data_IF_327232742367
#
_entry.id   IF_327232742367
#
_cell.length_a   1.000
_cell.length_b   1.000
_cell.length_c   1.000
_cell.angle_alpha   90.00
_cell.angle_beta   90.00
_cell.angle_gamma   90.00
#
_symmetry.space_group_name_H-M   'P 1'
#
loop_
_entity.id
_entity.type
_entity.pdbx_description
1 polymer ?
#
# COMPACT_ATOMS: atom_id res chain seq x y z
N UNK A 1 18.14 32.81 -51.58
CA UNK A 1 18.12 33.14 -49.82
C UNK A 1 16.53 32.81 -49.10
N UNK A 2 15.96 33.27 -49.71
CA UNK A 2 14.49 32.86 -49.02
C UNK A 2 13.69 31.23 -48.18
N UNK A 3 14.61 30.46 -48.78
CA UNK A 3 13.31 29.21 -48.50
C UNK A 3 14.35 28.55 -47.55
N UNK A 4 15.61 28.69 -47.06
CA UNK A 4 16.48 28.36 -46.17
C UNK A 4 16.18 28.63 -44.94
N UNK A 5 15.74 29.96 -44.61
CA UNK A 5 15.11 30.77 -43.04
C UNK A 5 13.89 29.93 -42.32
N UNK A 6 13.20 29.48 -43.90
CA UNK A 6 11.83 28.89 -43.32
C UNK A 6 12.03 27.88 -42.81
N UNK A 7 12.99 26.83 -43.47
CA UNK A 7 13.30 25.54 -42.92
C UNK A 7 13.98 25.28 -41.65
N UNK A 8 15.02 26.53 -41.18
CA UNK A 8 15.35 26.98 -40.15
C UNK A 8 14.24 26.97 -38.77
N UNK A 9 13.45 28.04 -39.32
CA UNK A 9 11.81 28.13 -38.38
C UNK A 9 11.24 26.87 -37.50
N UNK A 10 10.92 26.16 -38.72
CA UNK A 10 10.32 24.68 -38.72
C UNK A 10 10.80 24.29 -37.78
N UNK A 11 12.14 23.90 -37.80
CA UNK A 11 13.24 22.79 -37.65
C UNK A 11 13.19 22.95 -35.71
N UNK A 12 13.49 24.23 -35.51
CA UNK A 12 13.53 24.82 -34.50
C UNK A 12 11.81 25.26 -33.84
N UNK A 13 10.31 24.76 -34.36
CA UNK A 13 9.70 24.93 -34.03
C UNK A 13 9.03 23.37 -33.72
N UNK A 14 9.47 22.30 -34.63
CA UNK A 14 9.75 21.25 -34.30
C UNK A 14 10.12 20.67 -32.74
N UNK A 15 11.39 21.14 -32.90
CA UNK A 15 12.31 20.88 -31.37
C UNK A 15 11.66 21.38 -30.09
N UNK A 16 10.78 22.37 -30.34
CA UNK A 16 10.16 22.91 -29.30
C UNK A 16 8.91 22.06 -28.90
N UNK A 17 8.23 21.79 -29.71
CA UNK A 17 7.36 20.79 -29.18
C UNK A 17 7.55 19.50 -29.03
N UNK A 18 8.89 19.04 -29.04
CA UNK A 18 9.45 17.71 -28.89
C UNK A 18 10.10 17.70 -27.09
N UNK A 19 9.92 19.11 -26.60
CA UNK A 19 10.12 19.39 -25.02
C UNK A 19 9.20 19.20 -24.43
N UNK A 20 8.01 19.18 -24.88
CA UNK A 20 6.62 19.81 -24.53
C UNK A 20 5.67 18.37 -23.75
N UNK A 21 7.08 17.48 -24.63
CA UNK A 21 5.71 16.14 -24.55
C UNK A 21 6.24 15.54 -23.36
N UNK A 22 6.98 16.26 -22.20
CA UNK A 22 7.68 15.26 -21.26
C UNK A 22 6.34 15.23 -19.81
N UNK A 23 6.30 14.02 -19.29
CA UNK A 23 5.89 13.65 -18.32
C UNK A 23 4.26 13.86 -17.78
N UNK A 24 3.40 12.03 -17.94
CA UNK A 24 2.48 12.12 -17.70
C UNK A 24 2.85 11.54 -16.03
N UNK A 25 2.12 12.74 -14.92
CA UNK A 25 2.51 12.27 -13.75
C UNK A 25 1.19 11.54 -13.40
N UNK A 26 1.36 10.18 -13.26
CA UNK A 26 -0.41 9.59 -13.14
C UNK A 26 -1.24 10.68 -11.61
N UNK A 27 -2.33 10.96 -11.86
CA UNK A 27 -2.64 11.36 -10.42
C UNK A 27 -3.09 10.71 -9.48
N UNK A 28 -2.21 10.78 -8.52
CA UNK A 28 -2.36 10.14 -7.70
C UNK A 28 -4.24 10.14 -6.99
N UNK A 29 -4.90 9.54 -7.38
CA UNK A 29 -6.62 9.24 -6.96
C UNK A 29 -6.57 8.54 -5.28
N UNK A 30 -6.81 9.50 -4.71
CA UNK A 30 -7.00 9.50 -2.94
C UNK A 30 -8.83 8.81 -2.90
N UNK A 31 -8.10 7.88 -2.52
CA UNK A 31 -9.51 6.80 -1.97
C UNK A 31 -9.95 7.58 -0.89
N UNK A 32 -10.19 8.80 -0.36
CA UNK A 32 -10.69 9.74 0.81
C UNK A 32 -10.83 8.65 2.11
N UNK A 33 -10.20 7.82 2.29
CA UNK A 33 -9.97 7.15 3.39
C UNK A 33 -9.24 8.04 4.75
N UNK A 34 -8.22 8.36 4.13
CA UNK A 34 -7.12 9.32 5.24
C UNK A 34 -7.75 11.01 5.04
N UNK A 35 -7.95 11.61 6.32
CA UNK A 35 -8.93 13.14 5.97
C UNK A 35 -7.30 13.61 5.63
N UNK A 36 -6.43 13.69 5.72
CA UNK A 36 -4.55 13.52 5.08
C UNK A 36 -3.66 12.70 4.98
N UNK A 37 -3.76 12.58 3.57
CA UNK A 37 -2.33 11.96 2.82
C UNK A 37 -1.19 12.39 3.14
N UNK A 38 -0.27 11.56 3.83
CA UNK A 38 1.15 11.65 4.31
C UNK A 38 1.94 12.17 2.81
N UNK A 39 3.45 12.45 2.93
CA UNK A 39 3.74 12.04 1.84
C UNK A 39 4.57 10.64 1.57
N UNK A 40 4.32 9.88 0.89
CA UNK A 40 4.91 8.78 0.54
C UNK A 40 6.38 8.66 -0.21
N UNK A 41 7.00 7.75 0.35
CA UNK A 41 8.39 7.27 -0.62
C UNK A 41 8.30 6.61 -1.84
N UNK A 42 9.13 6.29 -2.69
CA UNK A 42 9.09 5.52 -3.58
C UNK A 42 9.44 4.26 -2.68
N UNK A 43 8.72 3.45 -2.59
CA UNK A 43 9.14 1.82 -2.43
C UNK A 43 10.36 1.13 -3.29
N UNK A 44 10.84 -0.33 -2.39
CA UNK A 44 11.93 -0.73 -2.99
C UNK A 44 11.39 -1.24 -4.39
N UNK A 45 12.53 -1.84 -5.57
CA UNK A 45 11.62 -2.58 -6.76
C UNK A 45 11.64 -3.90 -6.46
N UNK A 46 10.06 -4.11 -6.96
CA UNK A 46 8.82 -5.50 -6.79
C UNK A 46 8.53 -5.41 -5.49
N UNK A 47 8.75 -4.22 -4.71
CA UNK A 47 7.75 -3.97 -3.54
C UNK A 47 6.53 -3.43 -3.61
N UNK A 48 5.75 -2.50 -2.71
CA UNK A 48 4.98 -1.92 -2.62
C UNK A 48 5.73 -0.22 -3.34
N UNK A 49 4.58 -0.18 -4.57
CA UNK A 49 4.71 1.41 -5.27
C UNK A 49 5.61 2.72 -4.45
N UNK A 50 4.66 3.12 -3.30
CA UNK A 50 4.68 3.82 -2.42
C UNK A 50 4.48 3.42 -1.26
N UNK A 51 5.29 4.03 -0.10
CA UNK A 51 5.47 3.75 1.67
C UNK A 51 5.60 4.65 2.00
N UNK A 52 4.85 4.81 3.37
CA UNK A 52 5.16 6.03 4.34
C UNK A 52 6.07 5.21 5.26
N UNK A 53 7.34 5.37 5.92
CA UNK A 53 7.78 5.02 6.79
C UNK A 53 8.16 6.67 7.63
N UNK A 54 7.83 6.36 9.15
CA UNK A 54 7.97 7.15 10.39
C UNK A 54 10.05 7.72 10.31
N UNK A 55 10.16 8.57 10.09
CA UNK A 55 11.34 9.41 10.34
C UNK A 55 12.05 8.98 11.57
N UNK A 56 12.95 8.87 12.18
CA UNK A 56 13.81 8.17 13.30
C UNK A 56 13.57 7.43 14.02
N UNK A 57 12.85 6.47 13.28
CA UNK A 57 12.14 5.02 13.91
C UNK A 57 13.15 3.83 13.15
N UNK A 58 14.06 3.21 14.14
CA UNK A 58 14.62 2.04 13.74
C UNK A 58 13.72 0.57 13.82
N UNK A 59 13.80 0.42 12.75
CA UNK A 59 12.89 -1.59 12.66
C UNK A 59 14.21 -2.16 12.80
N UNK A 60 15.38 -1.93 12.96
CA UNK A 60 15.75 -3.46 13.13
C UNK A 60 15.49 -4.13 14.41
N UNK A 61 15.14 -2.82 15.56
CA UNK A 61 14.83 -3.41 16.98
C UNK A 61 13.62 -4.33 17.48
N UNK A 62 12.84 -4.48 16.28
CA UNK A 62 11.58 -5.44 15.96
C UNK A 62 11.83 -7.04 15.47
N UNK A 63 11.96 -7.70 15.86
CA UNK A 63 12.40 -9.21 15.67
C UNK A 63 10.96 -10.10 15.63
N UNK A 64 10.12 -9.68 16.04
CA UNK A 64 8.76 -9.99 16.54
C UNK A 64 7.31 -9.42 15.72
N UNK A 65 6.81 -9.73 14.96
CA UNK A 65 5.28 -9.24 15.12
C UNK A 65 4.06 -10.00 15.61
N UNK A 66 3.75 -9.24 16.47
CA UNK A 66 2.05 -9.55 16.85
C UNK A 66 1.01 -9.24 15.38
N UNK A 67 0.63 -10.23 15.17
CA UNK A 67 -0.93 -9.90 14.31
C UNK A 67 -2.20 -9.95 15.16
N UNK A 68 -3.13 -9.01 15.21
CA UNK A 68 -4.15 -9.32 15.51
C UNK A 68 -5.18 -10.00 14.77
N UNK A 69 -6.24 -10.95 14.94
CA UNK A 69 -7.23 -11.45 14.12
C UNK A 69 -7.84 -10.34 13.27
N UNK A 70 -8.10 -11.17 11.69
CA UNK A 70 -9.03 -9.90 10.66
C UNK A 70 -10.27 -10.18 11.49
N UNK A 71 -11.09 -8.49 11.20
CA UNK A 71 -12.31 -7.89 11.88
C UNK A 71 -12.72 -7.68 10.70
N UNK A 72 -13.82 -8.61 9.97
CA UNK A 72 -15.18 -8.01 8.88
C UNK A 72 -16.02 -7.11 9.73
N UNK A 73 -16.21 -6.18 8.62
CA UNK A 73 -16.72 -5.24 8.44
C UNK A 73 -17.54 -5.30 7.60
N UNK A 74 -18.97 -5.13 7.11
CA UNK A 74 -20.01 -5.03 6.58
C UNK A 74 -20.62 -3.82 6.42
N UNK A 75 -21.04 -3.24 5.60
CA UNK A 75 -21.34 -1.58 5.23
C UNK A 75 -22.85 -1.89 5.43
N UNK A 76 -23.25 -0.87 5.89
CA UNK A 76 -24.51 -0.73 6.64
C UNK A 76 -24.97 -0.55 5.26
N UNK A 77 -25.20 -0.57 4.31
CA UNK A 77 -26.07 -0.06 3.09
C UNK A 77 -26.07 -1.27 2.39
N UNK A 78 -25.09 -2.71 2.77
CA UNK A 78 -25.29 -3.75 2.40
C UNK A 78 -26.62 -4.46 2.25
N UNK A 79 -27.60 -4.50 0.87
CA UNK A 79 -28.06 -5.52 0.68
C UNK A 79 -28.55 -6.75 0.85
N UNK A 80 -27.39 -7.54 1.19
CA UNK A 80 -26.94 -8.70 1.34
C UNK A 80 -25.77 -8.73 2.69
N UNK A 81 -25.63 -9.43 3.78
CA UNK A 81 -24.39 -9.56 4.89
C UNK A 81 -24.19 -10.71 5.23
N UNK A 82 -24.80 -11.47 4.64
CA UNK A 82 -24.88 -13.12 5.00
C UNK A 82 -23.66 -14.10 4.60
N UNK A 83 -22.70 -13.80 4.98
CA UNK A 83 -21.72 -14.50 4.68
C UNK A 83 -21.75 -16.24 5.87
N UNK A 84 -21.60 -17.38 5.29
CA UNK A 84 -21.60 -18.10 6.06
C UNK A 84 -20.62 -18.41 7.38
N UNK A 85 -20.40 -18.28 8.80
CA UNK A 85 -19.86 -18.21 9.76
C UNK A 85 -18.05 -19.28 9.24
N UNK A 86 -18.37 -20.39 8.80
CA UNK A 86 -17.83 -21.10 8.24
C UNK A 86 -16.77 -21.03 7.28
N UNK A 87 -17.48 -20.40 6.10
CA UNK A 87 -16.63 -19.37 4.85
C UNK A 87 -15.76 -18.09 5.94
N UNK A 88 -16.51 -17.69 6.42
CA UNK A 88 -15.36 -16.72 7.15
C UNK A 88 -14.76 -17.07 7.96
N UNK A 89 -14.43 -18.44 8.94
CA UNK A 89 -13.37 -18.63 9.50
C UNK A 89 -12.52 -19.54 8.41
N UNK A 90 -12.59 -19.88 7.60
CA UNK A 90 -12.32 -20.34 6.00
C UNK A 90 -10.74 -19.33 5.76
N UNK A 91 -11.61 -18.18 5.39
CA UNK A 91 -11.23 -16.93 5.21
C UNK A 91 -10.08 -16.88 5.84
N UNK A 92 -10.42 -16.36 7.41
CA UNK A 92 -9.85 -16.20 8.37
C UNK A 92 -8.32 -16.51 8.26
N UNK A 93 -8.43 -18.18 8.51
CA UNK A 93 -7.67 -19.26 8.77
C UNK A 93 -6.47 -19.14 7.43
N UNK A 94 -7.07 -18.68 5.87
CA UNK A 94 -6.33 -19.11 4.97
C UNK A 94 -5.45 -17.76 5.03
N UNK A 95 -6.32 -16.75 5.25
CA UNK A 95 -5.29 -15.48 5.47
C UNK A 95 -3.91 -15.72 6.42
N UNK A 96 -4.31 -15.70 7.28
CA UNK A 96 -3.33 -16.41 8.67
C UNK A 96 -2.16 -16.85 8.40
N UNK A 97 -2.89 -18.20 7.57
CA UNK A 97 -1.41 -18.97 6.88
C UNK A 97 -0.60 -18.37 6.13
N UNK A 98 -1.42 -17.30 5.21
CA UNK A 98 -0.47 -17.21 4.61
C UNK A 98 0.62 -15.93 4.74
N UNK A 99 -0.37 -15.40 5.64
CA UNK A 99 1.01 -14.11 6.68
C UNK A 99 1.87 -15.08 7.20
N UNK A 100 1.47 -16.03 8.20
CA UNK A 100 2.88 -16.42 8.36
C UNK A 100 3.69 -17.31 7.85
N UNK A 101 3.67 -17.86 6.61
CA UNK A 101 4.08 -18.55 5.61
C UNK A 101 5.20 -17.43 5.10
N UNK A 102 4.52 -15.86 4.92
CA UNK A 102 5.59 -15.24 4.10
C UNK A 102 6.37 -14.05 5.10
N UNK A 103 5.98 -13.95 5.77
CA UNK A 103 6.85 -13.32 6.91
C UNK A 103 7.46 -14.17 8.41
N UNK A 104 7.16 -15.57 8.60
CA UNK A 104 7.74 -16.50 9.44
C UNK A 104 9.29 -16.86 9.11
N UNK A 105 9.64 -16.87 7.98
CA UNK A 105 10.99 -17.16 7.78
C UNK A 105 12.16 -15.82 8.51
N UNK A 106 11.32 -14.51 8.39
CA UNK A 106 12.05 -13.24 8.72
C UNK A 106 11.82 -13.06 10.66
N UNK A 107 10.40 -13.44 10.62
CA UNK A 107 10.43 -12.86 11.87
C UNK A 107 9.60 -13.97 12.70
N UNK A 108 9.85 -13.92 14.32
CA UNK A 108 8.56 -14.57 15.16
C UNK A 108 7.55 -13.81 15.32
N UNK A 109 6.28 -15.20 14.73
CA UNK A 109 5.34 -15.14 15.28
C UNK A 109 5.12 -14.98 16.69
N UNK A 110 4.40 -14.17 17.51
CA UNK A 110 4.15 -14.39 19.11
C UNK A 110 2.50 -14.18 19.29
N UNK A 111 2.30 -15.38 19.21
CA UNK A 111 0.56 -15.44 19.89
C UNK A 111 0.53 -14.88 21.39
N UNK A 112 0.26 -13.82 21.39
CA UNK A 112 0.26 -12.92 22.65
C UNK A 112 -1.28 -12.18 22.36
N UNK A 113 -2.29 -12.39 23.38
CA UNK A 113 -3.46 -11.14 23.40
C UNK A 113 -2.91 -10.05 24.26
N UNK A 114 -2.97 -9.02 23.42
CA UNK A 114 -3.08 -7.72 23.88
C UNK A 114 -2.21 -7.54 25.66
N UNK A 115 -1.62 -7.87 25.80
CA UNK A 115 -0.95 -7.75 27.64
C UNK A 115 0.42 -7.74 27.74
N UNK A 116 0.98 -8.15 27.17
CA UNK A 116 2.82 -8.01 27.06
C UNK A 116 3.07 -7.84 25.39
N UNK A 117 2.60 -6.70 25.31
CA UNK A 117 4.08 -5.70 23.74
C UNK A 117 5.20 -5.76 24.68
N UNK A 118 6.33 -6.59 24.59
CA UNK A 118 7.55 -6.16 24.71
C UNK A 118 8.25 -5.14 23.50
N UNK A 119 9.19 -4.54 24.07
CA UNK A 119 9.58 -2.92 23.04
C UNK A 119 10.00 -3.47 21.64
N UNK A 120 10.03 -4.76 21.59
CA UNK A 120 10.50 -5.81 20.55
C UNK A 120 9.81 -5.99 19.21
N UNK A 121 8.76 -6.16 19.94
CA UNK A 121 7.52 -6.68 19.46
C UNK A 121 7.18 -5.38 18.36
N UNK A 122 6.77 -5.40 17.16
CA UNK A 122 5.81 -4.53 15.79
C UNK A 122 4.40 -5.39 16.06
N UNK A 123 3.40 -4.39 16.12
CA UNK A 123 1.67 -4.82 16.57
C UNK A 123 1.09 -4.14 15.12
N UNK A 124 1.03 -5.26 13.92
CA UNK A 124 -0.29 -5.26 13.63
C UNK A 124 -1.24 -5.21 13.97
N UNK A 125 -1.92 -3.80 14.12
CA UNK A 125 -3.44 -3.78 14.58
C UNK A 125 -4.04 -3.53 13.56
N UNK A 126 -5.74 -3.95 13.06
CA UNK A 126 -6.49 -3.53 12.33
C UNK A 126 -6.22 -3.46 10.91
N UNK A 127 -6.05 -4.67 10.24
CA UNK A 127 -6.10 -4.18 8.87
C UNK A 127 -7.70 -4.03 8.43
N UNK A 128 -8.51 -3.12 8.44
CA UNK A 128 -9.29 -2.78 8.07
C UNK A 128 -9.73 -2.91 6.59
N UNK A 129 -10.66 -3.69 5.80
CA UNK A 129 -11.05 -3.57 4.89
C UNK A 129 -10.70 -5.30 3.92
N UNK A 130 -11.80 -5.95 3.98
CA UNK A 130 -12.56 -6.79 2.51
C UNK A 130 -13.66 -5.63 2.30
N UNK A 131 -13.80 -4.75 1.30
CA UNK A 131 -14.63 -4.60 0.43
C UNK A 131 -15.57 -5.65 -0.35
N UNK A 132 -16.55 -6.20 0.34
CA UNK A 132 -17.13 -7.25 -0.73
C UNK A 132 -18.04 -6.65 -1.19
N UNK A 133 -17.92 -6.20 -3.11
CA UNK A 133 -18.98 -5.33 -3.77
C UNK A 133 -20.20 -6.46 -3.86
#
# INVERSE_FOLDING_TARGET
MKSSSKIVYAVIICFALMIATGCTTKQVKHSGFLENYPEFKSGPKGGADLVYLKDGVDFSVYNKIMMDHVVFYFSDDSRYKGIHPEELSEFSETFHKAVVESLGETFYFSTGSHVYCGSDSFVVRRIKYLHFY
#
